data_IF_839467732907
#
_entry.id   IF_839467732907
#
_cell.length_a   1.000
_cell.length_b   1.000
_cell.length_c   1.000
_cell.angle_alpha   90.00
_cell.angle_beta   90.00
_cell.angle_gamma   90.00
#
_symmetry.space_group_name_H-M   'P 1'
#
loop_
_entity.id
_entity.type
_entity.pdbx_description
1 polymer ?
#
# COMPACT_ATOMS: atom_id res chain seq x y z
N UNK A 1 -9.21 -16.33 -31.66
CA UNK A 1 -9.59 -15.62 -30.88
C UNK A 1 -8.93 -14.93 -29.66
N UNK A 2 -8.29 -13.49 -29.54
CA UNK A 2 -7.63 -12.84 -28.08
C UNK A 2 -8.70 -12.70 -26.99
N UNK A 3 -9.29 -13.42 -26.40
CA UNK A 3 -9.71 -12.93 -25.20
C UNK A 3 -9.27 -11.91 -24.50
N UNK A 4 -10.24 -10.37 -24.74
CA UNK A 4 -10.18 -9.24 -23.94
C UNK A 4 -9.55 -9.04 -22.89
N UNK A 5 -8.90 -8.98 -21.96
CA UNK A 5 -9.28 -8.64 -20.70
C UNK A 5 -10.03 -7.55 -19.99
N UNK A 6 -11.16 -8.51 -18.89
CA UNK A 6 -12.09 -7.41 -18.36
C UNK A 6 -11.35 -6.12 -18.04
N UNK A 7 -12.12 -5.04 -18.55
CA UNK A 7 -11.73 -3.24 -18.28
C UNK A 7 -11.34 -3.85 -16.25
N UNK A 8 -10.36 -3.06 -16.34
CA UNK A 8 -9.53 -2.52 -14.80
C UNK A 8 -11.04 -2.53 -14.23
N UNK A 9 -10.73 -2.93 -12.72
CA UNK A 9 -11.71 -2.13 -11.52
C UNK A 9 -11.36 -1.21 -11.49
N UNK A 10 -12.40 0.09 -11.08
CA UNK A 10 -12.19 1.42 -10.61
C UNK A 10 -11.24 1.78 -9.62
N UNK A 11 -11.25 0.58 -8.62
CA UNK A 11 -9.93 0.87 -7.56
C UNK A 11 -8.54 0.45 -8.13
N UNK A 12 -8.64 -0.15 -9.51
CA UNK A 12 -7.36 -0.26 -9.59
C UNK A 12 -7.05 0.40 -11.22
N UNK A 13 -8.06 1.09 -11.40
CA UNK A 13 -7.77 2.52 -12.42
C UNK A 13 -7.64 3.51 -11.26
N UNK A 14 -8.34 4.06 -10.00
CA UNK A 14 -7.95 5.22 -9.35
C UNK A 14 -6.42 5.16 -8.18
N UNK A 15 -6.22 3.65 -8.32
CA UNK A 15 -4.60 2.98 -7.36
C UNK A 15 -3.76 2.37 -8.19
N UNK A 16 -3.38 2.82 -8.95
CA UNK A 16 -2.27 2.13 -9.81
C UNK A 16 -1.42 1.40 -8.78
N UNK A 17 -0.74 0.09 -8.96
CA UNK A 17 0.17 -0.54 -8.56
C UNK A 17 1.23 -0.59 -9.43
N UNK A 18 2.30 -0.45 -8.84
CA UNK A 18 3.63 -0.28 -9.25
C UNK A 18 4.48 -1.85 -8.71
N UNK A 19 5.04 -2.42 -9.77
CA UNK A 19 6.23 -3.55 -9.52
C UNK A 19 6.71 -3.22 -8.38
N UNK A 20 7.29 -4.09 -7.02
CA UNK A 20 8.00 -3.87 -5.87
C UNK A 20 9.81 -4.08 -6.92
N UNK A 21 10.32 -3.07 -6.34
CA UNK A 21 12.35 -3.53 -6.83
C UNK A 21 13.20 -3.81 -5.52
N UNK A 22 12.44 -3.66 -4.41
CA UNK A 22 13.43 -4.14 -3.05
C UNK A 22 13.67 -5.97 -3.14
N UNK A 23 14.11 -6.44 -1.54
CA UNK A 23 14.19 -7.30 -1.29
C UNK A 23 13.37 -8.38 -1.65
N UNK A 24 13.01 -9.14 -1.99
CA UNK A 24 11.50 -10.10 -1.73
C UNK A 24 11.61 -10.72 -0.48
N UNK A 25 10.64 -10.20 0.68
CA UNK A 25 10.53 -10.49 1.58
C UNK A 25 8.79 -10.57 2.15
N UNK A 26 8.33 -11.23 2.55
CA UNK A 26 6.94 -10.71 2.82
C UNK A 26 6.15 -9.77 3.88
N UNK A 27 7.26 -9.19 4.71
CA UNK A 27 6.69 -7.97 5.49
C UNK A 27 7.15 -6.95 4.05
N UNK A 28 8.31 -6.85 3.40
CA UNK A 28 8.89 -5.51 2.66
C UNK A 28 7.54 -5.68 1.42
N UNK A 29 6.80 -7.16 1.03
CA UNK A 29 5.88 -6.45 0.33
C UNK A 29 4.54 -6.12 0.52
N UNK A 30 4.10 -6.81 1.69
CA UNK A 30 3.23 -6.09 2.48
C UNK A 30 3.52 -4.37 2.55
N UNK A 31 4.18 -4.29 2.91
CA UNK A 31 4.93 -2.69 3.92
C UNK A 31 4.76 -1.89 2.35
N UNK A 32 5.30 -2.38 1.04
CA UNK A 32 5.42 -1.98 0.05
C UNK A 32 3.52 -1.61 -0.38
N UNK A 33 2.78 -2.81 -0.27
CA UNK A 33 1.49 -2.25 -0.88
C UNK A 33 1.16 -1.47 0.13
N UNK A 34 1.08 -1.25 1.23
CA UNK A 34 0.63 -0.22 2.04
C UNK A 34 0.98 1.29 2.05
N UNK A 35 2.44 1.47 1.55
CA UNK A 35 2.95 2.20 1.48
C UNK A 35 2.36 2.85 -0.61
N UNK A 36 2.25 2.22 -1.09
CA UNK A 36 1.89 2.46 -2.47
C UNK A 36 0.16 2.82 -2.17
N UNK A 37 -0.83 2.01 -1.53
CA UNK A 37 -2.23 2.95 -0.87
C UNK A 37 -2.16 4.14 -0.46
N UNK A 38 -1.05 4.09 0.21
CA UNK A 38 -0.88 5.51 1.32
C UNK A 38 -0.58 7.10 -0.16
N UNK A 39 0.24 6.76 -0.77
CA UNK A 39 0.65 7.40 -2.34
C UNK A 39 -0.70 8.09 -2.60
N UNK A 40 -1.16 6.50 -3.14
CA UNK A 40 -2.37 6.97 -3.92
C UNK A 40 -3.60 7.76 -3.66
N UNK A 41 -3.72 7.72 -2.45
CA UNK A 41 -4.55 8.35 -1.53
C UNK A 41 -4.59 9.41 -1.21
N UNK A 42 -2.89 10.36 -0.70
CA UNK A 42 -2.46 11.26 -0.79
C UNK A 42 -2.77 11.91 -1.80
N UNK A 43 -2.13 11.27 -3.71
CA UNK A 43 -2.62 12.01 -4.73
C UNK A 43 -3.75 12.78 -4.96
N UNK A 44 -4.82 11.79 -4.64
CA UNK A 44 -6.48 11.99 -4.04
C UNK A 44 -6.51 12.96 -3.61
N UNK A 45 -6.71 12.84 -2.51
CA UNK A 45 -6.87 14.15 -1.55
C UNK A 45 -6.21 15.69 -2.27
N UNK A 46 -4.66 15.26 -2.37
CA UNK A 46 -4.18 16.77 -3.00
C UNK A 46 -5.19 17.25 -4.05
N UNK A 47 -5.15 16.53 -4.94
CA UNK A 47 -6.13 16.70 -6.41
C UNK A 47 -7.49 16.71 -5.95
N UNK A 48 -7.86 16.62 -5.08
CA UNK A 48 -9.75 17.44 -4.85
C UNK A 48 -9.03 18.77 -3.87
N UNK A 49 -8.27 18.97 -3.01
CA UNK A 49 -7.91 19.88 -2.47
C UNK A 49 -7.43 21.35 -3.68
N UNK A 50 -6.80 20.88 -4.82
CA UNK A 50 -6.28 22.04 -6.06
C UNK A 50 -7.50 22.47 -6.52
N UNK A 51 -8.58 21.02 -6.72
CA UNK A 51 -9.91 21.54 -7.42
C UNK A 51 -10.93 21.90 -6.71
N UNK A 52 -10.37 22.68 -5.60
CA UNK A 52 -11.73 23.32 -4.56
C UNK A 52 -12.25 22.11 -4.24
N UNK A 53 -12.12 21.39 -4.17
CA UNK A 53 -13.47 19.79 -3.27
C UNK A 53 -13.47 20.05 -2.00
N UNK A 54 -12.23 20.14 -1.19
CA UNK A 54 -11.73 20.14 0.00
C UNK A 54 -11.15 21.32 0.35
N UNK A 55 -11.30 21.39 1.76
CA UNK A 55 -10.19 22.92 2.19
C UNK A 55 -8.66 22.27 2.23
N UNK A 56 -7.64 23.33 2.19
CA UNK A 56 -6.12 23.44 2.71
C UNK A 56 -6.18 21.94 4.23
N UNK A 57 -7.12 22.79 4.93
CA UNK A 57 -7.25 22.34 6.91
C UNK A 57 -7.67 20.68 6.31
N UNK A 58 -8.88 20.61 5.58
CA UNK A 58 -9.18 19.14 5.73
C UNK A 58 -8.14 18.24 5.22
N UNK A 59 -7.47 18.60 3.92
CA UNK A 59 -6.50 18.13 3.48
C UNK A 59 -5.53 17.28 3.75
N UNK A 60 -5.00 18.55 5.10
CA UNK A 60 -3.93 18.21 6.15
C UNK A 60 -4.31 17.00 6.96
N UNK A 61 -5.58 17.27 7.46
CA UNK A 61 -6.40 16.45 8.58
C UNK A 61 -6.09 15.06 7.95
N UNK A 62 -6.45 14.52 6.73
CA UNK A 62 -6.80 13.47 6.19
C UNK A 62 -5.76 12.77 6.03
N UNK A 63 -4.57 13.65 5.46
CA UNK A 63 -3.26 13.36 5.06
C UNK A 63 -2.30 12.76 6.43
N UNK A 64 -2.33 13.60 7.70
CA UNK A 64 -1.77 13.36 8.43
C UNK A 64 -2.80 12.06 9.18
N UNK A 65 -3.94 11.79 9.31
CA UNK A 65 -4.43 10.55 9.60
C UNK A 65 -4.06 8.95 8.58
N UNK A 66 -4.03 9.05 7.15
CA UNK A 66 -3.07 8.25 6.51
C UNK A 66 -1.80 7.69 7.03
N UNK A 67 -1.05 8.85 7.53
CA UNK A 67 0.32 9.23 8.01
C UNK A 67 0.40 8.22 9.04
N UNK A 68 -0.70 8.14 10.25
CA UNK A 68 -0.66 7.90 11.20
C UNK A 68 -0.76 6.03 11.40
N UNK A 69 -1.85 5.96 10.00
CA UNK A 69 -2.61 4.37 9.62
C UNK A 69 -0.93 3.59 9.20
N UNK A 70 0.12 4.25 8.21
CA UNK A 70 1.28 3.79 7.59
C UNK A 70 2.22 3.52 8.81
N UNK A 71 2.57 4.70 9.37
CA UNK A 71 3.05 4.47 10.66
C UNK A 71 2.51 3.03 11.55
N UNK A 72 1.32 2.94 11.94
CA UNK A 72 0.72 1.41 12.64
C UNK A 72 1.38 0.26 11.99
N UNK A 73 1.16 0.38 10.83
CA UNK A 73 1.33 -1.09 9.40
C UNK A 73 3.14 -1.42 9.29
N UNK A 74 3.76 0.04 9.06
CA UNK A 74 5.42 -0.24 9.39
C UNK A 74 5.94 -1.00 10.72
N UNK A 75 4.80 -0.20 11.93
CA UNK A 75 5.39 -1.34 13.46
C UNK A 75 5.52 -2.61 13.31
N UNK A 76 3.84 -3.12 12.57
CA UNK A 76 3.54 -3.86 12.56
C UNK A 76 4.33 -4.85 11.81
N UNK A 77 5.16 -4.50 11.10
CA UNK A 77 5.21 -5.70 9.47
C UNK A 77 6.37 -5.12 9.86
N UNK A 78 7.39 -4.14 9.32
CA UNK A 78 8.81 -3.99 9.50
C UNK A 78 9.46 -3.98 10.95
N UNK A 79 8.90 -3.72 12.07
CA UNK A 79 9.18 -4.02 13.34
C UNK A 79 8.82 -4.85 14.43
N UNK A 80 8.02 -5.75 13.81
CA UNK A 80 7.92 -7.02 14.37
C UNK A 80 8.94 -8.49 14.65
N UNK A 81 9.05 -8.66 15.74
CA UNK A 81 9.93 -9.44 16.03
C UNK A 81 9.69 -11.05 15.43
N UNK A 82 8.51 -11.37 14.88
CA UNK A 82 7.79 -12.48 14.60
C UNK A 82 8.52 -12.88 13.22
N UNK A 83 8.98 -11.65 12.40
CA UNK A 83 9.76 -11.61 11.51
C UNK A 83 11.02 -11.94 11.13
N UNK A 84 11.42 -11.74 12.58
CA UNK A 84 12.93 -12.47 12.50
C UNK A 84 13.40 -13.75 12.85
N UNK A 85 11.75 -14.35 12.86
CA UNK A 85 12.27 -16.35 12.71
C UNK A 85 12.30 -16.70 12.18
N UNK A 86 13.53 -17.66 11.55
CA UNK A 86 13.66 -18.49 10.01
C UNK A 86 12.11 -19.09 9.82
N UNK A 87 12.27 -19.37 8.67
CA UNK A 87 10.51 -19.80 8.12
C UNK A 87 10.49 -21.34 9.01
N UNK A 88 9.70 -21.52 8.94
CA UNK A 88 9.29 -22.98 9.35
C UNK A 88 9.60 -24.42 8.68
N UNK A 89 10.85 -25.07 9.32
CA UNK A 89 11.52 -25.89 7.61
C UNK A 89 10.35 -26.96 7.50
N UNK A 90 9.95 -26.62 5.99
CA UNK A 90 8.89 -27.29 5.22
C UNK A 90 8.72 -28.80 5.83
N UNK A 91 7.38 -30.08 5.92
CA UNK A 91 8.20 -31.12 6.12
C UNK A 91 8.81 -31.48 4.75
N UNK A 92 9.53 -32.29 5.39
CA UNK A 92 11.07 -32.91 3.65
C UNK A 92 9.47 -34.00 3.47
N UNK A 93 9.39 -34.05 2.05
CA UNK A 93 8.63 -34.64 0.89
C UNK A 93 9.04 -35.90 0.97
N UNK A 94 8.76 -36.54 1.41
CA UNK A 94 8.57 -38.48 1.30
C UNK A 94 8.03 -38.97 -0.16
#
# INVERSE_FOLDING_TARGET
>A
MAESNPPPNKDEFISPRYPYWGEIKPQNLIFDANLQEFSNKVSLICSLETGGKITPEEAYRQIKELWKQLKQTKKAILDDPRWNEPPPELPEEE
#
